data_IF_140368943511
#
_entry.id   IF_140368943511
#
_cell.length_a   1.000
_cell.length_b   1.000
_cell.length_c   1.000
_cell.angle_alpha   90.00
_cell.angle_beta   90.00
_cell.angle_gamma   90.00
#
_symmetry.space_group_name_H-M   'P 1'
#
loop_
_entity.id
_entity.type
_entity.pdbx_description
1 polymer ?
#
# COMPACT_ATOMS: atom_id res chain seq x y z
N UNK A 1 -20.08 -10.58 -12.72
CA UNK A 1 -19.27 -10.02 -14.30
C UNK A 1 -18.26 -10.78 -14.33
N UNK A 2 -18.02 -12.09 -15.06
CA UNK A 2 -17.20 -12.90 -15.71
C UNK A 2 -15.92 -12.19 -16.13
N UNK A 3 -15.06 -11.45 -15.26
CA UNK A 3 -13.49 -10.79 -15.20
C UNK A 3 -12.89 -11.74 -16.94
N UNK A 4 -12.72 -11.53 -17.96
CA UNK A 4 -12.09 -11.85 -19.02
C UNK A 4 -10.44 -11.05 -18.78
N UNK A 5 -10.04 -11.13 -17.55
CA UNK A 5 -8.91 -10.50 -17.39
C UNK A 5 -8.10 -11.82 -17.02
N UNK A 6 -6.76 -11.67 -17.74
CA UNK A 6 -6.11 -12.20 -17.74
C UNK A 6 -4.49 -11.98 -17.29
N UNK A 7 -3.79 -11.72 -16.29
CA UNK A 7 -3.11 -11.10 -15.84
C UNK A 7 -1.52 -11.50 -16.72
N UNK A 8 -1.52 -12.56 -17.25
CA UNK A 8 -0.22 -12.67 -18.03
C UNK A 8 -0.42 -12.03 -18.99
N UNK A 9 -1.76 -11.35 -19.83
CA UNK A 9 -1.47 -10.95 -21.07
C UNK A 9 -1.95 -9.20 -20.90
N UNK A 10 -2.59 -8.53 -19.64
CA UNK A 10 -3.16 -7.71 -20.12
C UNK A 10 -2.63 -6.77 -18.96
N UNK A 11 -1.67 -7.28 -18.42
CA UNK A 11 -0.47 -6.58 -17.57
C UNK A 11 0.24 -5.92 -18.23
N UNK A 12 0.18 -4.58 -19.16
CA UNK A 12 1.09 -4.09 -19.85
C UNK A 12 2.70 -3.61 -19.11
N UNK A 13 3.33 -3.98 -20.27
CA UNK A 13 4.92 -3.94 -20.21
C UNK A 13 5.11 -2.98 -19.20
N UNK A 14 6.24 -3.01 -18.24
CA UNK A 14 6.60 -2.46 -17.13
C UNK A 14 7.87 -1.19 -17.59
N UNK A 15 8.44 -1.86 -18.53
CA UNK A 15 9.50 -1.05 -18.79
C UNK A 15 10.09 0.62 -18.33
N UNK A 16 11.13 0.24 -17.30
CA UNK A 16 11.78 1.71 -16.86
C UNK A 16 10.40 2.36 -15.68
N UNK A 17 9.66 1.05 -15.40
CA UNK A 17 8.71 1.43 -14.36
C UNK A 17 8.94 1.16 -12.87
N UNK A 18 9.00 1.78 -11.88
CA UNK A 18 9.78 1.99 -10.45
C UNK A 18 8.33 1.74 -9.97
N UNK A 19 7.63 0.74 -8.97
CA UNK A 19 6.55 0.22 -8.03
C UNK A 19 6.94 0.24 -6.92
N UNK A 20 5.96 0.83 -6.15
CA UNK A 20 5.87 0.66 -4.30
C UNK A 20 4.36 -0.13 -4.12
N UNK A 21 5.02 -1.74 -3.10
CA UNK A 21 3.68 -2.07 -3.04
C UNK A 21 3.74 -2.14 -1.96
N UNK A 22 2.73 -1.22 -0.78
CA UNK A 22 2.16 -2.02 0.56
C UNK A 22 1.96 -3.08 0.74
N UNK A 23 2.40 -4.00 1.63
CA UNK A 23 2.00 -5.11 2.67
C UNK A 23 2.21 -6.28 1.39
N UNK A 24 2.96 -6.35 0.84
CA UNK A 24 3.53 -6.89 0.07
C UNK A 24 4.12 -8.55 0.39
N UNK A 25 4.36 -8.68 1.58
CA UNK A 25 4.59 -10.12 2.03
C UNK A 25 3.85 -11.48 2.25
N UNK A 26 2.42 -10.64 2.26
CA UNK A 26 1.54 -11.93 2.11
C UNK A 26 0.40 -11.49 1.22
N UNK A 27 -1.26 -11.96 0.69
CA UNK A 27 -1.99 -12.17 0.55
C UNK A 27 -2.32 -11.58 -1.00
N UNK A 28 -2.79 -10.66 -1.04
CA UNK A 28 -3.21 -9.91 -2.07
C UNK A 28 -1.52 -8.91 -2.93
N UNK A 29 -0.98 -8.59 -1.64
CA UNK A 29 -0.02 -7.77 -1.95
C UNK A 29 0.86 -8.73 -2.75
N UNK A 30 1.47 -9.77 -1.80
CA UNK A 30 2.24 -11.18 -2.70
C UNK A 30 2.07 -11.31 -3.89
N UNK A 31 0.34 -11.51 -4.49
CA UNK A 31 0.37 -12.01 -5.39
C UNK A 31 0.06 -10.49 -6.74
N UNK A 32 0.14 -9.19 -6.49
CA UNK A 32 -0.05 -8.09 -6.97
C UNK A 32 1.78 -8.28 -7.58
N UNK A 33 2.85 -8.40 -6.43
CA UNK A 33 4.40 -8.59 -6.89
C UNK A 33 4.82 -10.08 -8.27
N UNK A 34 4.12 -10.49 -7.55
CA UNK A 34 4.50 -12.33 -8.24
C UNK A 34 4.02 -11.95 -9.64
N UNK A 35 2.94 -10.86 -9.97
CA UNK A 35 1.84 -10.92 -11.24
C UNK A 35 2.91 -9.86 -12.32
N UNK A 36 2.81 -8.59 -11.13
CA UNK A 36 4.08 -7.63 -11.87
C UNK A 36 5.30 -8.02 -12.36
N UNK A 37 6.04 -8.78 -11.87
CA UNK A 37 7.24 -9.21 -11.99
C UNK A 37 7.54 -9.55 -13.26
N UNK A 38 6.59 -10.45 -13.53
CA UNK A 38 6.70 -10.73 -14.93
C UNK A 38 6.58 -9.92 -16.37
N UNK A 39 6.40 -8.48 -16.00
CA UNK A 39 6.34 -7.42 -17.38
C UNK A 39 7.19 -6.37 -17.26
N UNK A 40 8.13 -7.23 -16.89
CA UNK A 40 9.72 -6.03 -17.31
C UNK A 40 9.91 -5.15 -16.28
N UNK A 41 9.29 -4.93 -15.04
CA UNK A 41 9.34 -3.64 -14.31
C UNK A 41 10.83 -2.97 -14.07
N UNK A 42 11.16 -1.79 -13.82
CA UNK A 42 12.73 -1.53 -13.72
C UNK A 42 12.88 -1.72 -12.64
N UNK A 43 11.94 -1.65 -11.47
CA UNK A 43 12.38 -2.12 -10.28
C UNK A 43 11.00 -2.30 -9.19
N UNK A 44 10.62 -3.28 -8.41
CA UNK A 44 9.59 -3.46 -7.50
C UNK A 44 10.13 -2.89 -5.95
N UNK A 45 10.01 -2.05 -5.61
CA UNK A 45 9.88 -2.02 -4.00
C UNK A 45 8.63 -2.29 -2.81
N UNK A 46 8.68 -3.12 -2.23
CA UNK A 46 7.77 -3.69 -1.52
C UNK A 46 7.90 -4.12 -0.41
N UNK A 47 6.73 -3.66 0.92
CA UNK A 47 6.90 -3.40 2.07
C UNK A 47 6.08 -4.46 2.67
N UNK A 48 6.20 -4.50 4.05
CA UNK A 48 5.90 -5.47 5.01
C UNK A 48 6.33 -5.50 6.49
N UNK A 49 5.79 -6.27 7.62
CA UNK A 49 6.50 -6.35 8.71
C UNK A 49 7.22 -7.73 8.70
N UNK A 50 6.80 -8.90 8.17
CA UNK A 50 7.83 -10.26 7.88
C UNK A 50 8.54 -9.91 7.09
N UNK A 51 10.04 -9.79 7.56
CA UNK A 51 10.80 -10.31 6.80
C UNK A 51 11.74 -11.71 6.03
N UNK A 52 11.24 -12.67 7.06
CA UNK A 52 11.57 -13.94 6.36
C UNK A 52 10.49 -13.99 4.96
N UNK A 53 8.82 -14.02 5.06
CA UNK A 53 7.88 -14.09 4.14
C UNK A 53 8.45 -13.15 2.86
N UNK A 54 9.06 -11.93 3.32
CA UNK A 54 9.95 -10.93 2.64
C UNK A 54 11.07 -11.77 1.72
N UNK A 55 11.80 -12.27 2.32
CA UNK A 55 13.33 -13.10 1.87
C UNK A 55 12.52 -14.49 0.92
N UNK A 56 11.49 -15.20 1.62
CA UNK A 56 10.81 -16.23 0.89
C UNK A 56 10.60 -15.98 -1.01
N UNK A 57 9.81 -14.46 -0.65
CA UNK A 57 9.60 -13.77 -1.84
C UNK A 57 10.57 -13.80 -2.78
N UNK A 58 11.08 -13.23 -2.70
CA UNK A 58 12.51 -12.97 -3.02
C UNK A 58 13.20 -14.18 -3.75
N UNK A 59 13.43 -14.92 -3.08
CA UNK A 59 14.00 -15.96 -3.59
C UNK A 59 13.16 -17.20 -4.46
N UNK A 60 11.45 -17.09 -4.43
CA UNK A 60 10.71 -17.95 -5.22
C UNK A 60 10.49 -17.34 -6.56
N UNK A 61 10.70 -16.19 -6.77
CA UNK A 61 10.72 -15.23 -7.97
C UNK A 61 11.66 -15.48 -8.88
N UNK A 62 12.85 -15.82 -9.08
CA UNK A 62 13.86 -16.28 -9.77
C UNK A 62 13.79 -15.58 -11.21
N UNK A 63 13.35 -14.26 -11.14
CA UNK A 63 13.64 -13.12 -11.95
C UNK A 63 15.01 -12.31 -11.05
N UNK A 64 15.63 -11.95 -12.22
CA UNK A 64 17.21 -11.17 -12.28
C UNK A 64 17.08 -10.86 -10.17
N UNK A 65 17.33 -10.85 -9.29
CA UNK A 65 17.39 -10.95 -7.93
C UNK A 65 17.55 -9.20 -7.69
N UNK A 66 17.97 -8.73 -8.85
CA UNK A 66 18.18 -7.32 -8.82
C UNK A 66 17.09 -6.45 -9.21
N UNK A 67 15.87 -6.49 -9.27
CA UNK A 67 14.68 -6.32 -9.49
C UNK A 67 13.49 -5.83 -8.36
N UNK A 68 13.97 -6.73 -6.84
CA UNK A 68 12.99 -6.67 -6.00
C UNK A 68 13.62 -6.37 -4.99
N UNK A 69 13.65 -5.00 -3.92
CA UNK A 69 13.56 -4.74 -2.79
C UNK A 69 12.55 -4.53 -1.23
N UNK A 70 12.93 -5.20 -0.79
CA UNK A 70 11.67 -5.19 0.46
C UNK A 70 12.19 -3.91 1.27
N UNK A 71 11.27 -3.20 1.83
CA UNK A 71 11.80 -2.48 3.00
C UNK A 71 10.65 -2.49 4.18
N UNK A 72 10.79 -2.34 5.34
CA UNK A 72 10.08 -2.99 6.52
C UNK A 72 9.60 -2.03 7.20
N UNK A 73 8.40 -1.99 7.03
CA UNK A 73 7.50 -0.88 7.28
C UNK A 73 6.45 -1.41 8.22
N UNK A 74 6.22 -0.84 9.79
CA UNK A 74 5.08 -0.97 10.77
C UNK A 74 3.98 0.17 10.10
N UNK A 75 3.03 0.17 9.50
CA UNK A 75 1.94 0.78 9.33
C UNK A 75 1.42 1.40 10.52
N UNK A 76 1.37 0.78 11.70
CA UNK A 76 0.84 1.17 12.80
C UNK A 76 1.76 2.60 13.40
N UNK A 77 2.64 3.37 12.86
CA UNK A 77 3.82 3.79 13.23
C UNK A 77 4.24 4.89 12.11
N UNK A 78 3.36 5.80 12.15
CA UNK A 78 3.60 7.74 11.48
C UNK A 78 5.15 7.47 11.15
N UNK A 79 6.03 7.50 12.54
CA UNK A 79 7.44 7.46 12.06
C UNK A 79 8.28 6.43 11.56
N UNK A 80 7.58 5.17 11.41
CA UNK A 80 7.89 4.08 10.73
C UNK A 80 7.99 4.53 9.28
N UNK A 81 6.59 4.96 8.85
CA UNK A 81 6.05 5.08 7.71
C UNK A 81 7.15 6.24 6.91
N UNK A 82 6.88 7.29 7.75
CA UNK A 82 7.85 8.27 7.70
C UNK A 82 9.68 7.95 6.78
N UNK A 83 10.17 7.04 7.31
CA UNK A 83 11.39 6.57 7.43
C UNK A 83 11.83 5.72 6.44
N UNK A 84 10.67 4.32 6.39
CA UNK A 84 10.25 3.47 5.03
C UNK A 84 10.33 4.80 3.99
N UNK A 85 9.46 5.45 3.83
CA UNK A 85 9.17 6.42 2.84
C UNK A 85 10.96 6.92 2.27
N UNK A 86 11.44 7.65 3.37
CA UNK A 86 12.84 8.16 3.12
C UNK A 86 13.72 6.43 2.50
N UNK A 87 13.77 5.54 2.96
CA UNK A 87 14.63 5.00 2.61
C UNK A 87 14.35 4.40 1.11
N UNK A 88 13.12 4.35 0.64
CA UNK A 88 12.24 4.47 -0.42
C UNK A 88 12.82 4.97 -1.62
N UNK A 89 12.97 6.24 -1.41
CA UNK A 89 12.88 7.83 -2.31
C UNK A 89 14.73 7.66 -2.53
N UNK A 90 15.16 7.20 -1.28
CA UNK A 90 16.80 7.14 -1.82
C UNK A 90 17.08 6.44 -2.09
N UNK A 91 16.81 4.93 -2.37
CA UNK A 91 17.21 3.77 -2.86
C UNK A 91 16.36 3.88 -4.50
N UNK A 92 15.66 5.08 -4.78
CA UNK A 92 14.73 4.53 -5.89
C UNK A 92 15.59 5.84 -7.07
N UNK A 93 16.17 6.39 -6.28
CA UNK A 93 16.88 7.89 -6.86
C UNK A 93 15.19 9.10 -6.94
N UNK A 94 14.68 9.17 -6.12
CA UNK A 94 13.00 10.16 -5.92
C UNK A 94 12.31 9.16 -7.37
N UNK A 95 12.52 8.28 -7.88
CA UNK A 95 11.86 7.92 -8.90
C UNK A 95 10.87 6.94 -8.20
N UNK A 96 9.14 7.26 -8.72
CA UNK A 96 7.91 6.07 -8.33
C UNK A 96 7.15 6.55 -9.61
N UNK A 97 6.14 5.34 -10.14
CA UNK A 97 5.55 5.59 -11.43
C UNK A 97 4.02 4.81 -11.09
N UNK A 98 4.19 3.83 -10.16
CA UNK A 98 3.10 3.20 -9.31
C UNK A 98 3.57 2.71 -7.93
N UNK A 99 2.61 3.45 -7.02
CA UNK A 99 2.27 3.49 -6.05
C UNK A 99 0.57 2.77 -5.27
N UNK A 100 0.59 1.03 -5.22
CA UNK A 100 0.02 0.48 -4.67
C UNK A 100 0.15 0.61 -2.88
N UNK A 101 -1.21 0.75 -2.72
CA UNK A 101 -1.60 1.18 -1.21
C UNK A 101 -2.85 -0.23 -0.79
N UNK A 102 -2.21 -1.55 -0.75
CA UNK A 102 -2.46 -2.84 -0.48
C UNK A 102 -2.44 -3.05 0.61
N UNK A 103 -2.04 -2.49 1.69
CA UNK A 103 -1.96 -3.04 3.31
C UNK A 103 -3.08 -2.85 3.87
N UNK A 104 -3.80 -3.55 4.73
CA UNK A 104 -5.04 -3.62 5.25
C UNK A 104 -4.95 -4.46 6.72
N UNK A 105 -5.66 -4.32 7.42
CA UNK A 105 -6.29 -5.09 8.67
C UNK A 105 -8.00 -5.22 8.80
N UNK A 106 -8.40 -5.94 9.18
CA UNK A 106 -9.72 -5.60 9.54
C UNK A 106 -9.71 -7.31 10.24
N UNK A 107 -10.93 -6.97 10.91
CA UNK A 107 -11.21 -8.17 12.39
C UNK A 107 -10.03 -8.26 13.25
N UNK A 108 -9.53 -7.64 13.53
CA UNK A 108 -8.55 -7.61 14.92
C UNK A 108 -9.40 -6.82 16.20
N UNK A 109 -8.93 -7.67 17.11
CA UNK A 109 -9.51 -7.00 18.51
C UNK A 109 -8.90 -5.38 18.63
N UNK A 110 -9.98 -4.27 19.20
CA UNK A 110 -9.69 -3.17 19.72
C UNK A 110 -8.54 -2.65 19.99
N UNK A 111 -8.17 -2.06 19.31
CA UNK A 111 -6.48 -1.20 20.00
C UNK A 111 -6.36 0.18 19.52
N UNK A 112 -5.46 0.36 19.91
CA UNK A 112 -4.20 1.75 19.33
C UNK A 112 -3.39 1.60 18.41
N UNK A 113 -2.98 2.05 17.52
CA UNK A 113 -1.63 2.53 16.39
C UNK A 113 -0.49 3.14 17.96
N UNK A 114 0.73 3.49 17.20
CA UNK A 114 1.36 3.73 18.15
C UNK A 114 1.46 5.02 18.66
N UNK A 115 0.95 5.82 17.08
CA UNK A 115 0.16 7.29 17.50
C UNK A 115 -0.87 7.50 17.96
N UNK A 116 -1.55 6.50 18.97
CA UNK A 116 -2.38 6.79 19.32
C UNK A 116 -3.95 6.92 18.74
N UNK A 117 -3.62 6.29 17.28
CA UNK A 117 -5.49 6.36 16.69
C UNK A 117 -5.93 5.00 16.51
N UNK A 118 -6.98 4.75 16.34
CA UNK A 118 -7.70 3.44 16.43
C UNK A 118 -7.09 2.59 15.19
N UNK A 119 -6.75 1.53 15.46
CA UNK A 119 -5.85 0.27 14.72
C UNK A 119 -5.65 0.32 13.24
N UNK A 120 -6.82 0.05 13.05
CA UNK A 120 -7.45 -0.42 11.13
C UNK A 120 -7.37 0.83 11.00
N UNK A 121 -8.04 2.04 11.44
CA UNK A 121 -8.24 3.97 10.79
C UNK A 121 -6.34 3.83 10.33
N UNK A 122 -5.53 4.03 11.62
CA UNK A 122 -3.77 3.97 11.23
C UNK A 122 -3.29 3.25 10.69
N UNK A 123 -3.74 1.70 10.00
CA UNK A 123 -3.13 1.10 9.16
C UNK A 123 -3.95 0.96 7.70
N UNK A 124 -4.72 1.44 7.45
CA UNK A 124 -5.94 1.64 6.15
C UNK A 124 -5.73 2.76 6.20
N UNK A 125 -5.54 3.71 6.55
CA UNK A 125 -5.82 5.11 5.90
C UNK A 125 -4.31 5.93 6.29
N UNK A 126 -4.13 6.56 7.59
CA UNK A 126 -3.36 7.50 8.07
C UNK A 126 -1.80 7.18 7.19
N UNK A 127 -1.31 5.68 7.36
CA UNK A 127 -0.27 5.18 7.19
C UNK A 127 -0.39 5.70 5.26
N UNK A 128 -1.44 5.21 4.60
CA UNK A 128 -1.31 5.40 3.23
C UNK A 128 -1.48 7.17 3.23
N UNK A 129 -2.25 7.68 3.50
CA UNK A 129 -2.41 9.11 3.67
C UNK A 129 -0.93 9.95 3.46
N UNK A 130 0.11 9.35 4.60
CA UNK A 130 1.23 9.81 5.00
C UNK A 130 2.36 9.37 3.80
N UNK A 131 1.99 8.34 3.15
CA UNK A 131 3.10 7.55 2.13
C UNK A 131 2.71 8.16 0.92
N UNK A 132 1.60 8.54 0.97
CA UNK A 132 1.00 9.23 -0.18
C UNK A 132 1.88 10.66 -0.94
N UNK A 133 1.86 11.03 0.53
CA UNK A 133 1.87 12.94 0.50
C UNK A 133 3.53 12.66 0.62
N UNK A 134 4.54 11.62 1.32
CA UNK A 134 5.86 11.88 1.27
C UNK A 134 6.08 11.71 -0.26
N UNK A 135 5.58 10.22 -1.02
CA UNK A 135 6.31 10.24 -2.31
C UNK A 135 5.28 10.78 -3.50
N UNK A 136 4.52 11.40 -2.73
CA UNK A 136 3.85 12.63 -3.95
C UNK A 136 4.69 13.44 -5.37
N UNK A 137 5.49 13.56 -4.55
CA UNK A 137 7.00 14.80 -5.12
C UNK A 137 7.28 13.74 -6.34
N UNK A 138 8.09 12.68 -6.12
CA UNK A 138 8.49 11.08 -7.23
C UNK A 138 7.33 11.20 -8.46
N UNK A 139 6.00 10.70 -7.87
CA UNK A 139 4.98 10.38 -8.76
C UNK A 139 4.61 11.84 -9.39
N UNK A 140 4.68 12.67 -9.05
CA UNK A 140 4.45 14.30 -10.41
C UNK A 140 5.82 14.42 -11.19
N UNK A 141 7.38 14.08 -10.78
CA UNK A 141 7.92 13.97 -11.40
C UNK A 141 7.93 13.21 -12.55
N UNK A 142 7.36 11.55 -11.88
CA UNK A 142 7.23 10.61 -13.34
C UNK A 142 6.11 10.85 -14.50
N UNK A 143 5.02 11.23 -13.70
CA UNK A 143 4.11 12.19 -14.64
C UNK A 143 4.74 13.24 -15.62
N UNK A 144 5.34 14.16 -15.02
CA UNK A 144 5.81 15.35 -16.16
C UNK A 144 6.96 14.74 -16.91
N UNK A 145 7.53 13.90 -16.85
CA UNK A 145 8.66 13.24 -17.59
C UNK A 145 8.21 12.04 -18.43
N UNK A 146 7.60 11.65 -17.48
CA UNK A 146 6.92 10.64 -18.52
C UNK A 146 5.29 9.96 -19.02
N UNK A 147 4.60 11.24 -18.46
CA UNK A 147 3.55 11.55 -18.97
C UNK A 147 2.13 10.47 -18.56
N UNK A 148 2.69 9.86 -17.52
CA UNK A 148 1.67 8.47 -16.64
C UNK A 148 2.54 8.36 -15.03
N UNK A 149 1.45 8.46 -13.98
CA UNK A 149 1.45 8.08 -12.43
C UNK A 149 0.49 7.75 -12.23
N UNK A 150 0.87 6.46 -11.16
CA UNK A 150 -0.37 6.09 -10.58
C UNK A 150 -0.18 5.50 -9.48
N UNK A 151 -1.66 6.10 -8.60
CA UNK A 151 -2.30 5.65 -7.61
C UNK A 151 -2.71 4.93 -7.29
N UNK A 152 -3.02 3.71 -6.76
CA UNK A 152 -3.86 2.34 -6.52
C UNK A 152 -4.24 2.08 -5.25
N UNK A 153 -5.07 2.30 -4.87
CA UNK A 153 -5.98 2.30 -3.60
C UNK A 153 -6.84 0.98 -3.60
N UNK A 154 -5.72 -0.17 -3.10
CA UNK A 154 -6.92 -1.23 -2.82
C UNK A 154 -7.77 -1.32 -1.41
N UNK A 155 -8.97 -1.06 -1.97
CA UNK A 155 -10.36 -1.02 -1.29
C UNK A 155 -11.29 -2.41 -1.12
N UNK A 156 -12.04 -2.56 -0.21
CA UNK A 156 -12.97 -3.56 -0.28
C UNK A 156 -14.75 -3.47 -0.68
N UNK A 157 -15.32 -4.87 -0.77
CA UNK A 157 -16.82 -4.54 -1.23
C UNK A 157 -17.13 -3.46 0.38
N UNK A 158 -16.86 -3.62 1.25
CA UNK A 158 -17.14 -2.82 2.35
C UNK A 158 -17.15 -1.35 2.06
N UNK A 159 -16.44 -0.72 1.04
CA UNK A 159 -16.43 0.60 0.49
C UNK A 159 -18.06 0.87 0.29
N UNK A 160 -19.22 0.12 0.40
CA UNK A 160 -20.33 0.48 -0.01
C UNK A 160 -21.59 0.22 0.81
N UNK A 161 -21.28 0.44 2.15
CA UNK A 161 -21.83 0.41 3.21
C UNK A 161 -21.13 1.16 4.50
N UNK A 162 -21.50 2.99 4.27
CA UNK A 162 -20.62 3.41 5.43
C UNK A 162 -21.29 3.61 6.21
N UNK A 163 -21.16 3.94 7.58
CA UNK A 163 -21.58 3.92 8.62
C UNK A 163 -22.87 5.71 8.32
N UNK A 164 -23.95 5.78 8.97
CA UNK A 164 -24.81 7.05 8.34
C UNK A 164 -24.20 7.66 9.26
N UNK A 165 -24.00 8.99 8.66
CA UNK A 165 -23.45 10.22 8.88
C UNK A 165 -21.61 10.31 8.83
N UNK A 166 -20.51 9.20 8.20
CA UNK A 166 -19.75 9.30 7.86
C UNK A 166 -18.90 9.14 8.93
N UNK A 167 -17.68 9.64 9.10
CA UNK A 167 -15.97 9.22 10.04
C UNK A 167 -16.37 10.21 11.42
N UNK A 168 -16.60 9.63 12.40
CA UNK A 168 -16.70 9.88 14.04
C UNK A 168 -15.35 10.46 14.04
N UNK A 169 -14.21 11.77 13.79
CA UNK A 169 -13.27 12.09 13.58
C UNK A 169 -12.38 11.71 15.36
N UNK A 170 -13.46 12.21 16.22
CA UNK A 170 -13.26 12.68 17.36
C UNK A 170 -13.03 11.21 17.89
N UNK A 171 -13.65 10.27 17.58
CA UNK A 171 -13.24 8.54 18.25
C UNK A 171 -12.31 7.67 17.82
N UNK A 172 -11.64 8.30 16.70
CA UNK A 172 -10.44 7.53 16.15
C UNK A 172 -9.17 8.02 16.87
N UNK A 173 -9.34 8.79 18.52
CA UNK A 173 -8.32 8.31 19.48
C UNK A 173 -8.51 7.62 20.49
N UNK A 174 -9.44 6.78 20.41
CA UNK A 174 -9.65 5.29 21.09
C UNK A 174 -9.49 4.13 20.70
N UNK A 175 -9.51 3.01 21.37
CA UNK A 175 -9.34 1.80 21.01
C UNK A 175 -11.10 1.14 20.29
N UNK A 176 -12.04 2.03 20.63
CA UNK A 176 -13.40 1.90 20.00
C UNK A 176 -14.00 0.62 20.44
N UNK A 177 -14.04 -0.02 21.67
CA UNK A 177 -14.09 -1.47 22.25
C UNK A 177 -15.92 -1.67 21.71
N UNK A 178 -16.74 -0.85 22.23
CA UNK A 178 -17.98 -1.22 21.77
C UNK A 178 -18.75 -0.84 20.61
N UNK A 179 -17.58 -0.82 19.31
CA UNK A 179 -18.04 -0.66 18.02
C UNK A 179 -17.58 -2.19 16.89
N UNK A 180 -18.10 -2.38 17.11
CA UNK A 180 -17.88 -3.98 16.41
C UNK A 180 -16.55 -3.96 15.26
N UNK A 181 -15.37 -3.30 15.65
CA UNK A 181 -14.38 -2.79 14.28
C UNK A 181 -15.42 -1.44 13.72
N UNK A 182 -16.97 -1.12 14.14
CA UNK A 182 -17.77 -1.08 13.44
C UNK A 182 -17.69 0.53 13.27
N UNK A 183 -16.56 0.83 12.38
CA UNK A 183 -17.22 1.28 10.83
C UNK A 183 -15.51 1.20 10.39
N UNK A 184 -16.04 0.77 9.54
CA UNK A 184 -16.07 1.07 7.69
C UNK A 184 -15.07 2.02 7.40
N UNK A 185 -14.05 2.99 8.31
CA UNK A 185 -13.61 4.24 7.85
C UNK A 185 -12.03 3.82 7.15
N UNK A 186 -12.07 2.68 7.14
CA UNK A 186 -10.60 2.46 6.10
C UNK A 186 -10.60 1.96 5.14
N UNK A 187 -11.64 2.02 4.58
CA UNK A 187 -12.17 1.93 2.66
C UNK A 187 -12.62 2.87 1.98
N UNK A 188 -12.99 4.24 2.67
CA UNK A 188 -14.11 5.20 1.89
C UNK A 188 -13.12 6.35 1.83
N UNK A 189 -12.00 6.56 1.50
CA UNK A 189 -11.92 8.25 0.64
C UNK A 189 -11.63 8.26 -0.91
N UNK A 190 -12.53 8.73 -1.73
CA UNK A 190 -12.36 9.13 -2.81
C UNK A 190 -11.33 10.87 -1.92
N UNK A 191 -10.16 10.72 -3.22
CA UNK A 191 -9.62 12.20 -2.70
C UNK A 191 -9.91 13.25 -2.99
N UNK A 192 -10.50 14.41 -2.70
CA UNK A 192 -10.86 15.44 -3.36
C UNK A 192 -9.45 16.09 -4.01
N UNK A 193 -9.85 16.32 -5.22
CA UNK A 193 -9.13 16.96 -6.21
C UNK A 193 -8.66 18.43 -5.76
#
# INVERSE_FOLDING_TARGET
MPFNYNPDKDIPDLTGKVILVTGGTAGVGKETITQLSKHNPKHIYFTGRNTLSATSLITSLSLSSSNLTYIPIDQTSLSSVSQSAKTFLSQSGNQLDILICNAGAMAIPPNTSKDGYEIQFAINHLAHALLIKLCLPALQKSAQEKGDARIVLVTSLAFKNPPIGGIVFKDLKSSMEDTFGASITAFFFPFPL
#
